data_IF_177540968076
#
_entry.id   IF_177540968076
#
_cell.length_a   1.000
_cell.length_b   1.000
_cell.length_c   1.000
_cell.angle_alpha   90.00
_cell.angle_beta   90.00
_cell.angle_gamma   90.00
#
_symmetry.space_group_name_H-M   'P 1'
#
loop_
_entity.id
_entity.type
_entity.pdbx_description
1 polymer ?
#
# COMPACT_ATOMS: atom_id res chain seq x y z
N UNK A 1 7.16 -31.13 -8.04
CA UNK A 1 5.95 -30.87 -9.24
C UNK A 1 6.09 -29.97 -10.21
N UNK A 2 5.97 -30.00 -11.46
CA UNK A 2 6.24 -28.44 -12.38
C UNK A 2 4.93 -28.16 -12.67
N UNK A 3 4.40 -27.08 -12.21
CA UNK A 3 3.15 -25.93 -12.42
C UNK A 3 3.46 -25.74 -13.63
N UNK A 4 2.30 -25.80 -14.26
CA UNK A 4 1.67 -24.66 -15.25
C UNK A 4 1.18 -23.29 -15.36
N UNK A 5 2.17 -22.72 -14.80
CA UNK A 5 1.65 -21.28 -14.48
C UNK A 5 0.65 -20.64 -15.65
N UNK A 6 1.23 -20.72 -17.21
CA UNK A 6 0.61 -20.67 -18.23
C UNK A 6 -0.86 -20.92 -18.71
N UNK A 7 -0.71 -22.07 -18.23
CA UNK A 7 -2.38 -22.52 -19.28
C UNK A 7 -3.71 -21.77 -18.40
N UNK A 8 -3.47 -21.15 -16.79
CA UNK A 8 -4.56 -20.11 -16.37
C UNK A 8 -4.45 -18.79 -16.56
N UNK A 9 -3.83 -18.51 -17.24
CA UNK A 9 -3.52 -16.89 -17.40
C UNK A 9 -4.74 -15.82 -17.72
N UNK A 10 -5.63 -16.65 -18.56
CA UNK A 10 -6.67 -15.86 -18.56
C UNK A 10 -8.10 -15.48 -17.23
N UNK A 11 -7.93 -16.74 -15.93
CA UNK A 11 -8.21 -16.30 -14.80
C UNK A 11 -7.19 -15.55 -14.14
N UNK A 12 -6.07 -15.50 -14.38
CA UNK A 12 -4.95 -14.41 -13.84
C UNK A 12 -5.59 -12.84 -14.04
N UNK A 13 -5.61 -12.73 -15.55
CA UNK A 13 -5.91 -11.36 -16.14
C UNK A 13 -7.31 -11.02 -15.72
N UNK A 14 -8.59 -11.83 -15.37
CA UNK A 14 -9.56 -11.50 -14.84
C UNK A 14 -9.18 -11.13 -13.09
N UNK A 15 -8.47 -11.92 -12.46
CA UNK A 15 -8.59 -11.37 -11.27
C UNK A 15 -8.20 -10.20 -10.87
N UNK A 16 -7.11 -10.08 -11.98
CA UNK A 16 -6.56 -8.74 -11.53
C UNK A 16 -7.22 -7.42 -11.86
N UNK A 17 -7.69 -7.86 -13.41
CA UNK A 17 -8.85 -7.10 -13.56
C UNK A 17 -9.91 -6.36 -12.90
N UNK A 18 -10.45 -7.30 -12.08
CA UNK A 18 -11.56 -7.11 -10.99
C UNK A 18 -10.95 -6.33 -9.84
N UNK A 19 -9.76 -6.84 -9.33
CA UNK A 19 -8.98 -6.11 -8.28
C UNK A 19 -8.68 -4.47 -8.83
N UNK A 20 -7.87 -4.49 -9.67
CA UNK A 20 -7.84 -3.17 -10.17
C UNK A 20 -9.48 -2.35 -10.81
N UNK A 21 -9.88 -2.90 -10.78
CA UNK A 21 -11.08 -2.55 -11.72
C UNK A 21 -12.38 -1.91 -10.04
N UNK A 22 -12.32 -2.95 -9.23
CA UNK A 22 -13.01 -2.44 -7.72
C UNK A 22 -12.03 -1.35 -6.85
N UNK A 23 -10.67 -1.37 -7.19
CA UNK A 23 -9.96 -0.57 -5.95
C UNK A 23 -10.29 0.95 -6.81
N UNK A 24 -10.18 1.02 -8.45
CA UNK A 24 -10.22 2.39 -9.38
C UNK A 24 -11.63 2.93 -8.68
N UNK A 25 -12.88 2.13 -8.67
CA UNK A 25 -14.49 2.44 -8.26
C UNK A 25 -14.32 2.97 -6.90
N UNK A 26 -13.67 2.20 -5.83
CA UNK A 26 -13.79 2.70 -4.70
C UNK A 26 -12.78 3.93 -4.62
N UNK A 27 -11.70 4.08 -5.07
CA UNK A 27 -10.99 5.23 -4.82
C UNK A 27 -11.52 6.44 -5.78
N UNK A 28 -12.26 6.15 -6.75
CA UNK A 28 -13.14 7.14 -7.57
C UNK A 28 -14.53 7.79 -6.87
N UNK A 29 -14.99 6.77 -5.70
CA UNK A 29 -16.75 6.73 -5.50
C UNK A 29 -16.22 7.73 -4.01
N UNK A 30 -15.10 6.91 -3.33
CA UNK A 30 -15.14 7.29 -1.93
C UNK A 30 -13.48 8.19 -2.05
N UNK A 31 -12.69 8.48 -2.39
CA UNK A 31 -11.60 9.56 -2.76
C UNK A 31 -10.27 8.49 -1.32
N UNK A 32 -10.08 9.67 -1.27
CA UNK A 32 -9.09 8.91 -0.16
C UNK A 32 -8.64 9.96 1.23
N UNK A 33 -9.17 9.83 2.13
CA UNK A 33 -9.04 10.66 3.56
C UNK A 33 -7.66 11.33 3.67
N UNK A 34 -6.83 12.75 3.45
CA UNK A 34 -5.78 13.07 4.41
C UNK A 34 -6.29 12.74 5.83
N UNK A 35 -4.69 12.75 6.09
CA UNK A 35 -4.50 13.18 7.60
C UNK A 35 -3.94 14.28 8.28
N UNK A 36 -3.97 14.59 9.65
CA UNK A 36 -3.23 15.82 10.33
C UNK A 36 -2.20 16.16 9.43
N UNK A 37 -1.50 15.18 8.92
CA UNK A 37 -0.33 15.83 8.43
C UNK A 37 0.04 16.25 6.80
N UNK A 38 -1.18 16.63 6.98
CA UNK A 38 -1.56 17.00 5.04
C UNK A 38 -2.66 17.93 5.82
N UNK A 39 -3.07 18.02 6.48
CA UNK A 39 -4.80 19.07 6.73
C UNK A 39 -3.80 19.94 7.42
N UNK A 40 -3.49 19.82 8.75
CA UNK A 40 -2.96 20.38 9.80
C UNK A 40 -4.19 19.99 10.68
N UNK A 41 -3.91 19.93 12.20
CA UNK A 41 -4.66 19.40 13.74
C UNK A 41 -4.12 18.67 14.59
N UNK A 42 -4.74 18.12 15.28
CA UNK A 42 -4.61 17.84 16.64
C UNK A 42 -4.93 16.23 16.61
N UNK A 43 -4.66 15.13 16.48
CA UNK A 43 -5.03 13.51 17.49
C UNK A 43 -4.67 13.25 18.79
N UNK A 44 -5.73 13.51 19.66
CA UNK A 44 -5.71 12.76 20.80
C UNK A 44 -6.23 11.34 20.86
N UNK A 45 -5.68 10.31 21.34
CA UNK A 45 -6.08 9.00 21.61
C UNK A 45 -5.84 8.66 23.17
N UNK A 46 -6.53 8.39 24.10
CA UNK A 46 -7.36 8.31 25.00
C UNK A 46 -7.67 6.63 25.76
N UNK A 47 -7.87 6.38 27.07
CA UNK A 47 -8.26 5.29 27.35
C UNK A 47 -8.84 5.73 28.51
N UNK A 48 -10.04 5.15 28.99
CA UNK A 48 -10.62 5.38 30.16
C UNK A 48 -10.83 4.70 31.23
N UNK A 49 -10.29 5.30 32.06
CA UNK A 49 -10.25 3.93 33.32
C UNK A 49 -10.95 2.87 33.79
N UNK A 50 -12.45 3.70 33.59
CA UNK A 50 -13.76 2.68 33.41
C UNK A 50 -14.67 2.40 31.84
N UNK A 51 -16.06 2.42 31.92
CA UNK A 51 -16.54 2.44 31.00
C UNK A 51 -16.42 3.81 30.16
N UNK A 52 -16.27 3.68 28.66
CA UNK A 52 -16.32 4.74 27.77
C UNK A 52 -17.09 5.85 27.51
N UNK A 53 -17.42 6.68 27.52
CA UNK A 53 -18.28 7.75 27.50
C UNK A 53 -18.79 7.12 25.59
N UNK A 54 -19.87 7.68 25.43
CA UNK A 54 -20.95 7.77 23.81
C UNK A 54 -19.81 8.16 23.11
N UNK A 55 -20.00 8.09 21.70
CA UNK A 55 -19.11 9.53 20.82
C UNK A 55 -20.16 10.89 20.94
N UNK A 56 -20.95 10.80 21.87
CA UNK A 56 -22.30 11.68 21.71
C UNK A 56 -21.87 12.75 22.82
N UNK A 57 -21.93 11.63 23.77
CA UNK A 57 -21.20 12.30 25.15
C UNK A 57 -20.11 13.42 25.30
N UNK A 58 -19.01 12.47 24.67
CA UNK A 58 -17.59 13.23 24.03
C UNK A 58 -17.95 14.05 23.47
N UNK A 59 -18.23 14.63 23.01
CA UNK A 59 -19.57 15.76 21.72
C UNK A 59 -19.59 16.63 22.65
N UNK A 60 -20.61 16.41 23.37
CA UNK A 60 -20.95 17.19 24.45
C UNK A 60 -20.48 17.99 25.07
N UNK A 61 -19.24 16.95 26.03
CA UNK A 61 -18.35 17.59 26.62
C UNK A 61 -17.25 18.09 26.07
N UNK A 62 -17.31 18.49 25.14
CA UNK A 62 -16.02 19.07 24.82
C UNK A 62 -16.74 20.40 23.48
N UNK A 63 -18.32 20.50 23.53
CA UNK A 63 -18.59 21.14 22.71
C UNK A 63 -18.21 23.16 23.19
N UNK A 64 -17.74 23.45 24.37
CA UNK A 64 -17.82 24.51 25.14
C UNK A 64 -16.12 25.22 24.33
N UNK A 65 -15.74 24.42 24.01
CA UNK A 65 -13.88 24.39 23.22
C UNK A 65 -14.02 24.65 21.64
N UNK A 66 -13.36 25.41 21.72
CA UNK A 66 -13.68 26.11 20.01
C UNK A 66 -12.29 25.09 19.08
N UNK A 67 -12.68 23.63 18.94
CA UNK A 67 -12.11 22.40 18.83
C UNK A 67 -12.58 22.50 16.87
N UNK A 68 -13.23 23.17 16.53
CA UNK A 68 -13.48 22.80 14.95
C UNK A 68 -14.22 21.88 15.14
N UNK A 69 -14.32 21.29 13.92
CA UNK A 69 -14.70 19.92 13.67
C UNK A 69 -14.54 18.99 14.33
N UNK A 70 -15.29 17.84 15.13
CA UNK A 70 -14.37 17.18 15.76
C UNK A 70 -14.47 15.54 15.50
N UNK A 71 -13.82 14.78 15.50
CA UNK A 71 -14.51 13.58 14.50
C UNK A 71 -13.70 12.19 15.42
N UNK A 72 -14.28 11.61 16.45
CA UNK A 72 -14.33 10.22 17.25
C UNK A 72 -14.48 9.08 16.71
N UNK A 73 -13.39 7.90 16.91
CA UNK A 73 -13.24 6.82 16.38
C UNK A 73 -12.88 6.03 17.64
N UNK A 74 -14.25 5.50 17.64
CA UNK A 74 -13.84 4.29 19.44
C UNK A 74 -12.36 3.39 18.43
N UNK A 75 -11.79 2.92 19.86
CA UNK A 75 -10.70 2.15 19.35
C UNK A 75 -10.75 1.14 20.69
N UNK A 76 -10.60 0.07 20.40
CA UNK A 76 -10.92 -0.76 22.17
C UNK A 76 -12.11 -1.05 22.13
N UNK A 77 -12.59 -0.87 23.60
CA UNK A 77 -13.65 -1.10 24.32
C UNK A 77 -13.22 -0.17 25.09
N UNK A 78 -12.64 0.34 25.43
CA UNK A 78 -12.47 1.63 26.47
C UNK A 78 -11.88 3.25 25.94
N UNK A 79 -10.73 2.56 24.49
CA UNK A 79 -10.34 3.69 23.88
C UNK A 79 -10.75 4.31 22.96
N UNK A 80 -10.91 5.85 22.84
CA UNK A 80 -11.01 6.72 21.69
C UNK A 80 -9.76 7.51 21.36
N UNK A 81 -10.20 7.69 19.73
CA UNK A 81 -9.56 8.90 19.47
C UNK A 81 -10.04 9.68 18.75
N UNK A 82 -9.92 10.84 19.41
CA UNK A 82 -10.05 11.95 19.14
C UNK A 82 -9.66 12.96 17.66
N UNK A 83 -9.79 13.55 17.12
CA UNK A 83 -9.18 14.62 15.85
C UNK A 83 -9.98 15.78 16.13
N UNK A 84 -8.99 16.73 16.02
CA UNK A 84 -9.63 18.19 16.16
C UNK A 84 -8.67 18.91 14.99
N UNK A 85 -9.02 20.38 14.94
CA UNK A 85 -7.94 21.65 14.62
C UNK A 85 -6.79 21.43 15.72
N UNK A 86 -5.86 21.91 14.86
CA UNK A 86 -4.48 22.43 15.70
C UNK A 86 -4.68 23.11 17.33
N UNK A 87 -4.36 22.78 17.95
CA UNK A 87 -4.92 23.35 19.68
C UNK A 87 -3.35 23.31 20.04
N UNK A 88 -3.49 24.19 21.24
CA UNK A 88 -2.19 24.63 22.07
C UNK A 88 -2.00 23.52 23.05
N UNK A 89 -1.28 23.13 24.10
CA UNK A 89 -1.05 23.05 24.93
C UNK A 89 -2.24 23.18 26.30
N UNK A 90 -2.49 24.34 26.39
CA UNK A 90 -3.43 25.13 27.15
C UNK A 90 -4.77 24.11 26.55
N UNK A 91 -5.32 24.13 25.75
CA UNK A 91 -6.66 23.51 25.20
C UNK A 91 -6.12 22.33 25.28
N UNK A 92 -5.27 21.28 25.15
CA UNK A 92 -5.01 20.05 25.15
C UNK A 92 -5.45 19.96 26.66
N UNK A 93 -4.87 20.30 27.83
CA UNK A 93 -5.21 19.92 28.87
C UNK A 93 -6.84 20.38 29.33
N UNK A 94 -7.38 21.31 29.00
CA UNK A 94 -8.86 21.46 29.03
C UNK A 94 -9.39 20.22 28.72
N UNK A 95 -9.38 19.61 27.20
CA UNK A 95 -9.81 18.40 26.98
C UNK A 95 -9.83 17.24 27.46
N UNK A 96 -8.64 17.15 28.06
CA UNK A 96 -8.38 15.88 28.91
C UNK A 96 -9.40 16.04 30.07
N UNK A 97 -9.40 17.21 30.84
CA UNK A 97 -9.49 17.84 31.92
C UNK A 97 -11.38 17.54 31.88
N UNK A 98 -11.98 17.69 30.38
CA UNK A 98 -13.09 17.53 30.30
C UNK A 98 -13.49 15.97 29.93
N UNK A 99 -12.59 15.47 29.61
CA UNK A 99 -12.69 13.82 29.10
C UNK A 99 -12.71 13.10 30.25
N UNK A 100 -12.26 13.61 31.41
CA UNK A 100 -12.26 13.00 33.11
C UNK A 100 -11.18 12.01 32.91
N UNK A 101 -11.87 10.97 34.07
CA UNK A 101 -10.90 9.85 33.98
C UNK A 101 -10.29 9.30 32.83
N UNK A 102 -9.20 10.05 32.07
CA UNK A 102 -8.74 9.09 31.16
C UNK A 102 -7.17 8.73 31.55
N UNK A 103 -6.54 7.94 30.51
CA UNK A 103 -5.20 7.78 30.57
C UNK A 103 -4.59 8.62 28.62
N UNK A 104 -4.20 8.85 29.00
CA UNK A 104 -3.43 9.95 27.12
C UNK A 104 -2.59 8.88 26.92
N UNK A 105 -2.88 8.33 25.65
CA UNK A 105 -1.76 7.08 25.20
C UNK A 105 -1.16 7.85 24.12
N UNK A 106 -1.49 9.10 23.56
CA UNK A 106 -1.15 9.60 22.46
C UNK A 106 -1.72 11.19 22.38
N UNK A 107 -0.73 12.23 21.74
CA UNK A 107 -1.16 13.01 21.58
C UNK A 107 -0.24 13.74 20.54
N UNK A 108 -0.62 14.14 19.45
CA UNK A 108 0.26 15.21 18.26
C UNK A 108 -0.81 15.95 17.34
N UNK A 109 0.30 17.07 17.28
CA UNK A 109 -0.07 17.69 16.83
C UNK A 109 0.48 18.92 15.80
N UNK A 110 -0.27 18.87 14.03
CA UNK A 110 0.29 19.73 13.81
C UNK A 110 -0.40 21.02 13.02
N UNK A 111 0.52 22.44 12.81
CA UNK A 111 -0.10 23.30 12.52
C UNK A 111 -0.35 23.11 11.15
N UNK A 112 -1.20 23.92 10.50
CA UNK A 112 -1.75 24.34 9.27
C UNK A 112 -0.33 24.60 7.97
N UNK A 113 0.59 25.17 8.22
CA UNK A 113 1.50 25.91 7.56
C UNK A 113 2.48 24.47 7.77
N UNK A 114 2.71 24.11 8.62
CA UNK A 114 3.72 22.28 8.50
C UNK A 114 2.75 21.17 7.78
N UNK A 115 1.62 21.03 7.87
CA UNK A 115 0.63 20.55 7.07
C UNK A 115 0.71 20.59 5.87
N UNK A 116 0.89 21.92 5.15
CA UNK A 116 0.97 22.50 3.74
C UNK A 116 2.28 21.93 3.23
N UNK A 117 3.38 22.36 3.91
CA UNK A 117 4.85 21.87 3.88
C UNK A 117 4.88 19.82 3.42
N UNK A 118 4.46 19.45 4.30
CA UNK A 118 4.79 18.10 4.10
C UNK A 118 3.56 17.90 3.13
N UNK A 119 2.57 18.06 2.87
CA UNK A 119 2.10 18.39 1.52
C UNK A 119 2.90 18.35 0.38
N UNK A 120 3.42 19.70 -0.18
CA UNK A 120 4.32 19.60 -1.02
C UNK A 120 5.30 18.86 -0.94
N UNK A 121 6.34 18.70 -0.16
CA UNK A 121 7.08 17.72 -0.01
C UNK A 121 7.16 16.43 -0.31
N UNK A 122 5.63 15.90 0.14
CA UNK A 122 5.33 14.56 -0.47
C UNK A 122 4.90 14.36 -1.53
N UNK A 123 4.74 15.73 -2.35
CA UNK A 123 4.36 15.11 -3.58
C UNK A 123 5.94 15.06 -4.65
N UNK A 124 6.34 15.84 -4.46
CA UNK A 124 8.06 15.79 -5.01
C UNK A 124 8.52 14.82 -4.73
N UNK A 125 8.42 14.18 -3.51
CA UNK A 125 9.45 12.41 -3.21
C UNK A 125 8.43 11.52 -4.10
N UNK A 126 7.18 11.46 -4.10
CA UNK A 126 6.65 10.60 -4.58
C UNK A 126 6.55 10.79 -6.79
N UNK A 127 7.05 11.89 -6.86
CA UNK A 127 7.47 12.04 -8.10
C UNK A 127 8.45 11.84 -8.36
N UNK A 128 9.50 11.82 -7.81
CA UNK A 128 10.94 11.52 -7.64
C UNK A 128 11.27 9.99 -7.69
N UNK A 129 10.50 9.59 -6.70
CA UNK A 129 10.94 7.79 -6.57
C UNK A 129 10.01 7.62 -7.80
N UNK A 130 9.18 7.81 -8.38
CA UNK A 130 8.24 7.12 -9.79
C UNK A 130 9.38 7.61 -10.84
N UNK A 131 9.99 8.75 -11.22
CA UNK A 131 11.05 8.97 -11.91
C UNK A 131 12.41 7.95 -11.60
N UNK A 132 12.44 7.80 -10.63
CA UNK A 132 13.84 6.73 -10.32
C UNK A 132 13.48 4.84 -10.57
N UNK A 133 12.10 4.90 -10.60
CA UNK A 133 11.72 3.51 -10.69
C UNK A 133 11.48 3.35 -12.29
N UNK A 134 11.35 4.31 -12.77
CA UNK A 134 11.24 4.21 -14.39
C UNK A 134 12.54 4.26 -15.43
N UNK A 135 13.32 5.28 -14.48
CA UNK A 135 14.94 4.96 -15.03
C UNK A 135 16.15 3.46 -14.33
N UNK A 136 15.42 3.03 -13.43
CA UNK A 136 15.86 1.67 -13.21
C UNK A 136 15.01 0.71 -13.39
N UNK A 137 14.21 0.92 -13.95
CA UNK A 137 13.47 -0.48 -14.99
C UNK A 137 14.37 -0.37 -16.40
N UNK A 138 14.43 0.82 -17.04
CA UNK A 138 14.91 1.58 -17.99
C UNK A 138 16.19 0.41 -18.37
N UNK A 139 16.90 0.59 -17.24
CA UNK A 139 18.39 -0.03 -16.84
C UNK A 139 18.31 -1.57 -16.98
N UNK A 140 18.07 -1.86 -15.83
CA UNK A 140 17.71 -3.08 -15.84
C UNK A 140 17.33 -4.39 -16.89
N UNK A 141 16.58 -3.44 -17.86
CA UNK A 141 16.34 -4.54 -19.21
C UNK A 141 16.72 -3.79 -20.33
N UNK A 142 17.61 -3.11 -20.32
CA UNK A 142 18.60 -2.32 -21.42
C UNK A 142 19.22 -3.34 -22.55
N UNK A 143 19.24 -4.62 -21.87
CA UNK A 143 19.90 -5.55 -22.77
C UNK A 143 19.26 -6.58 -23.04
N UNK A 144 17.90 -6.91 -22.81
CA UNK A 144 17.24 -7.88 -23.27
C UNK A 144 16.93 -7.53 -24.74
N UNK A 145 17.15 -9.00 -25.58
CA UNK A 145 17.33 -8.71 -26.62
C UNK A 145 16.12 -10.30 -27.32
N UNK A 146 15.58 -10.05 -28.07
CA UNK A 146 14.44 -11.09 -28.59
C UNK A 146 14.28 -12.64 -27.79
N UNK A 147 12.95 -13.18 -28.00
CA UNK A 147 12.16 -13.03 -28.75
C UNK A 147 11.23 -11.60 -28.48
N UNK A 148 11.24 -11.24 -26.77
CA UNK A 148 10.67 -9.76 -26.48
C UNK A 148 11.36 -9.26 -26.28
N UNK A 149 11.41 -7.65 -26.68
CA UNK A 149 12.02 -6.43 -26.49
C UNK A 149 12.42 -6.12 -25.45
N UNK A 150 13.10 -4.79 -24.89
CA UNK A 150 13.89 -4.48 -23.44
C UNK A 150 12.22 -3.73 -22.86
N UNK A 151 11.33 -2.67 -23.71
CA UNK A 151 10.52 -1.94 -23.68
C UNK A 151 9.37 -3.02 -23.14
N UNK A 152 8.82 -4.39 -23.42
CA UNK A 152 8.24 -4.55 -23.36
C UNK A 152 8.14 -5.11 -21.71
N UNK A 153 9.36 -5.90 -21.70
CA UNK A 153 9.97 -6.17 -20.07
C UNK A 153 9.55 -4.69 -19.05
N UNK A 154 9.91 -3.32 -19.83
CA UNK A 154 9.30 -2.52 -18.97
C UNK A 154 8.18 -2.17 -18.53
N UNK A 155 7.43 -2.25 -19.65
CA UNK A 155 5.55 -1.68 -19.64
C UNK A 155 5.40 -3.35 -18.76
N UNK A 156 5.37 -4.22 -18.98
CA UNK A 156 4.97 -5.50 -17.93
C UNK A 156 5.36 -5.30 -16.73
N UNK A 157 6.38 -4.54 -16.14
CA UNK A 157 6.85 -4.17 -14.55
C UNK A 157 5.90 -3.16 -14.35
N UNK A 158 5.70 -1.82 -15.52
CA UNK A 158 4.87 -1.05 -14.99
C UNK A 158 3.80 -1.37 -14.69
N UNK A 159 2.64 -2.04 -15.56
CA UNK A 159 1.38 -2.43 -15.31
C UNK A 159 1.37 -3.30 -14.05
N UNK A 160 2.55 -4.29 -13.60
CA UNK A 160 2.48 -5.03 -12.55
C UNK A 160 2.31 -4.19 -11.42
N UNK A 161 3.24 -3.42 -11.29
CA UNK A 161 3.51 -2.67 -10.26
C UNK A 161 2.76 -1.28 -10.27
N UNK A 162 1.32 -0.88 -10.97
CA UNK A 162 0.56 -0.26 -11.09
C UNK A 162 -0.24 -0.94 -10.06
N UNK A 163 -1.10 -2.33 -10.58
CA UNK A 163 -1.84 -3.10 -9.90
C UNK A 163 -1.35 -3.05 -8.55
N UNK A 164 0.20 -3.42 -7.96
CA UNK A 164 0.33 -3.72 -6.77
C UNK A 164 0.32 -2.53 -5.88
N UNK A 165 0.33 -1.81 -5.93
CA UNK A 165 0.32 0.34 -5.13
C UNK A 165 -1.72 0.11 -5.36
N UNK A 166 -2.12 0.12 -6.60
CA UNK A 166 -3.81 0.38 -6.58
C UNK A 166 -4.47 -0.39 -5.43
N UNK A 167 -3.74 -1.43 -5.52
CA UNK A 167 -4.87 -2.46 -4.27
C UNK A 167 -4.87 -1.90 -3.09
N UNK A 168 -3.60 -1.74 -2.49
CA UNK A 168 -3.91 -0.99 -0.90
C UNK A 168 -3.84 0.35 -1.19
N UNK A 169 -3.92 1.41 -2.22
CA UNK A 169 -5.07 2.34 -2.39
C UNK A 169 -6.22 2.10 -2.32
N UNK A 170 -7.30 1.15 -3.25
CA UNK A 170 -8.16 0.86 -3.21
C UNK A 170 -8.74 0.31 -2.13
N UNK A 171 -7.97 -0.29 -1.02
CA UNK A 171 -8.43 -0.90 0.28
C UNK A 171 -8.64 0.19 1.18
N UNK A 172 -7.63 0.95 1.39
CA UNK A 172 -7.49 2.36 2.04
C UNK A 172 -8.95 3.05 1.57
N UNK A 173 -9.13 3.46 0.54
CA UNK A 173 -10.34 4.70 0.01
C UNK A 173 -11.61 3.78 0.52
N UNK A 174 -11.47 2.54 0.80
CA UNK A 174 -12.71 1.67 1.37
C UNK A 174 -12.83 1.76 2.80
N UNK A 175 -11.44 1.72 3.49
CA UNK A 175 -11.45 1.73 4.94
C UNK A 175 -11.38 3.42 5.26
N UNK A 176 -10.73 4.00 4.66
CA UNK A 176 -12.02 6.05 4.70
C UNK A 176 -13.55 5.65 4.51
N UNK A 177 -13.75 5.33 3.91
CA UNK A 177 -15.36 5.87 3.92
C UNK A 177 -16.03 5.24 5.45
N UNK A 178 -15.73 3.81 5.82
CA UNK A 178 -16.77 2.67 6.68
C UNK A 178 -16.23 3.05 7.79
N UNK A 179 -14.07 3.13 7.99
CA UNK A 179 -13.85 3.51 9.07
C UNK A 179 -12.99 4.44 9.67
N UNK A 180 -12.76 5.49 8.69
CA UNK A 180 -12.28 6.94 8.84
C UNK A 180 -10.90 6.62 8.90
N UNK A 181 -10.61 5.92 8.44
CA UNK A 181 -9.23 5.54 8.33
C UNK A 181 -8.07 7.01 7.37
N UNK A 182 -7.11 7.09 7.82
CA UNK A 182 -6.73 8.83 7.09
C UNK A 182 -5.71 8.14 6.52
N UNK A 183 -4.95 8.88 5.33
CA UNK A 183 -3.79 8.24 4.71
C UNK A 183 -2.56 9.40 5.30
N UNK A 184 -1.96 9.26 5.81
CA UNK A 184 -0.79 9.62 6.49
C UNK A 184 0.49 9.33 6.04
N UNK A 185 1.59 10.26 7.05
CA UNK A 185 3.24 10.15 6.20
C UNK A 185 3.26 8.86 6.04
N UNK A 186 3.30 7.82 7.80
CA UNK A 186 3.70 6.05 7.09
C UNK A 186 3.13 5.80 6.13
N UNK A 187 1.94 5.50 6.02
CA UNK A 187 1.02 5.20 4.48
C UNK A 187 1.81 5.51 3.25
N UNK A 188 2.02 6.81 3.23
CA UNK A 188 2.80 7.28 1.75
C UNK A 188 4.09 6.55 2.16
N UNK A 189 4.98 6.28 2.84
CA UNK A 189 6.25 6.09 2.89
C UNK A 189 5.75 4.28 2.98
N UNK A 190 4.74 3.77 3.27
CA UNK A 190 4.16 2.33 2.72
C UNK A 190 4.27 2.25 1.46
N UNK A 191 3.35 2.91 0.77
CA UNK A 191 3.32 2.70 -0.77
C UNK A 191 4.69 2.68 -1.49
N UNK A 192 5.25 3.72 -1.16
CA UNK A 192 6.88 3.74 -1.91
C UNK A 192 7.51 2.21 -1.23
N UNK A 193 7.59 2.15 -0.36
CA UNK A 193 7.87 0.95 0.05
C UNK A 193 7.55 -0.10 -0.75
N UNK A 194 6.56 -0.27 -0.95
CA UNK A 194 5.39 -1.64 -1.87
C UNK A 194 6.17 -1.25 -3.50
N UNK A 195 5.99 0.10 -4.08
CA UNK A 195 7.11 0.03 -5.77
C UNK A 195 7.77 -0.67 -5.83
N UNK A 196 9.09 -0.22 -4.38
CA UNK A 196 10.86 -0.81 -4.31
C UNK A 196 10.24 -2.20 -4.11
N UNK A 197 9.78 -2.94 -3.60
CA UNK A 197 9.38 -4.46 -3.38
C UNK A 197 8.73 -5.36 -4.50
N UNK A 198 7.85 -4.48 -4.92
CA UNK A 198 6.80 -5.07 -6.36
C UNK A 198 8.53 -4.91 -7.54
N UNK A 199 8.53 -4.21 -7.41
CA UNK A 199 10.08 -4.03 -8.86
C UNK A 199 11.10 -5.17 -8.77
N UNK A 200 11.76 -5.23 -7.67
CA UNK A 200 12.40 -6.35 -7.08
C UNK A 200 12.00 -8.04 -7.30
N UNK A 201 10.90 -8.15 -6.99
CA UNK A 201 9.80 -9.58 -7.23
C UNK A 201 9.82 -9.58 -9.09
N UNK A 202 9.52 -8.74 -9.60
CA UNK A 202 9.29 -8.96 -10.63
C UNK A 202 10.65 -8.63 -11.42
N UNK A 203 11.83 -8.11 -11.57
CA UNK A 203 13.33 -8.32 -11.84
C UNK A 203 13.80 -9.17 -11.78
N UNK A 204 13.75 -10.10 -10.35
CA UNK A 204 14.14 -11.36 -10.30
C UNK A 204 13.54 -12.46 -10.92
N UNK A 205 12.44 -12.25 -11.47
CA UNK A 205 11.60 -13.31 -12.47
C UNK A 205 12.33 -13.37 -13.86
N UNK A 206 12.13 -11.59 -14.03
CA UNK A 206 12.58 -11.35 -15.24
C UNK A 206 13.75 -11.58 -15.52
N UNK A 207 14.93 -11.38 -14.75
CA UNK A 207 16.44 -11.83 -14.83
C UNK A 207 16.76 -13.61 -15.44
N UNK A 208 15.68 -14.05 -14.71
CA UNK A 208 15.61 -15.50 -14.72
C UNK A 208 15.18 -15.81 -16.02
N UNK A 209 14.21 -15.29 -16.63
CA UNK A 209 13.58 -15.80 -18.02
C UNK A 209 14.81 -15.23 -18.96
N UNK A 210 15.88 -14.49 -18.56
CA UNK A 210 16.46 -13.42 -19.60
C UNK A 210 17.52 -14.70 -19.55
N UNK A 211 18.42 -15.09 -17.92
CA UNK A 211 19.38 -16.13 -18.39
C UNK A 211 18.56 -17.42 -18.53
N UNK A 212 17.89 -17.96 -18.32
CA UNK A 212 17.17 -19.45 -19.16
C UNK A 212 16.69 -19.07 -20.85
N UNK A 213 16.21 -17.65 -21.26
CA UNK A 213 16.75 -17.51 -22.75
C UNK A 213 18.26 -17.73 -23.39
N UNK A 214 19.19 -17.30 -22.88
CA UNK A 214 20.24 -17.20 -23.10
C UNK A 214 20.59 -18.65 -23.26
N UNK A 215 20.12 -19.63 -22.14
CA UNK A 215 20.89 -20.98 -22.07
C UNK A 215 19.92 -21.70 -22.47
N UNK A 216 19.16 -21.53 -23.41
CA UNK A 216 18.31 -21.73 -24.31
C UNK A 216 17.39 -22.72 -23.90
N UNK A 217 17.03 -22.90 -22.51
CA UNK A 217 16.03 -23.29 -21.54
C UNK A 217 15.16 -23.87 -22.04
N UNK A 218 14.48 -24.79 -22.65
CA UNK A 218 13.06 -24.71 -23.41
C UNK A 218 12.86 -24.95 -24.70
N UNK A 219 11.75 -25.46 -25.38
CA UNK A 219 11.79 -25.39 -26.50
C UNK A 219 10.99 -24.25 -27.30
N UNK A 220 9.89 -23.59 -26.20
CA UNK A 220 9.02 -22.30 -26.81
C UNK A 220 9.46 -20.92 -25.86
N UNK A 221 9.51 -20.21 -26.10
CA UNK A 221 9.11 -18.92 -25.58
C UNK A 221 8.63 -18.88 -24.16
N UNK A 222 7.00 -19.78 -24.55
CA UNK A 222 6.30 -20.18 -22.84
C UNK A 222 6.50 -21.16 -21.98
N UNK A 223 7.57 -22.05 -22.52
CA UNK A 223 8.05 -23.36 -21.86
C UNK A 223 9.08 -22.41 -21.28
N UNK A 224 10.31 -21.95 -21.80
CA UNK A 224 11.40 -20.90 -21.16
C UNK A 224 10.44 -20.51 -20.08
N UNK A 225 9.15 -19.49 -20.32
CA UNK A 225 8.71 -18.41 -19.56
C UNK A 225 8.61 -19.61 -17.80
N UNK A 226 7.76 -20.58 -18.48
CA UNK A 226 7.36 -20.98 -17.51
C UNK A 226 8.18 -22.33 -16.41
N UNK A 227 9.22 -22.67 -16.85
CA UNK A 227 10.44 -23.24 -16.30
C UNK A 227 10.87 -21.83 -15.35
N UNK A 228 11.44 -21.11 -15.81
CA UNK A 228 11.92 -19.82 -15.22
C UNK A 228 11.12 -19.32 -13.40
N UNK A 229 9.90 -19.48 -14.03
CA UNK A 229 8.59 -19.36 -12.97
C UNK A 229 8.60 -20.27 -11.65
N UNK A 230 8.90 -21.70 -12.17
CA UNK A 230 8.98 -22.47 -11.38
C UNK A 230 10.14 -22.54 -10.69
N UNK A 231 11.11 -21.87 -11.38
CA UNK A 231 12.62 -21.97 -10.45
C UNK A 231 12.79 -20.75 -9.53
N UNK A 232 12.18 -19.94 -9.72
CA UNK A 232 11.88 -18.66 -8.98
C UNK A 232 10.86 -18.54 -7.57
N UNK A 233 9.53 -19.57 -7.71
CA UNK A 233 8.83 -19.86 -7.18
C UNK A 233 8.92 -19.74 -5.95
N UNK A 234 9.67 -20.87 -5.35
CA UNK A 234 9.61 -20.86 -3.97
C UNK A 234 10.85 -19.83 -2.93
N UNK A 235 11.52 -18.57 -4.25
CA UNK A 235 12.65 -17.93 -3.61
C UNK A 235 11.59 -16.62 -3.38
N UNK A 236 11.05 -16.64 -4.16
CA UNK A 236 9.95 -15.54 -4.07
C UNK A 236 9.08 -15.40 -2.88
N UNK A 237 8.31 -16.64 -2.84
CA UNK A 237 7.51 -17.20 -1.39
C UNK A 237 7.95 -16.80 -0.36
N UNK A 238 9.60 -17.53 -0.68
CA UNK A 238 10.10 -17.09 0.83
C UNK A 238 10.30 -15.69 1.10
N UNK A 239 10.90 -14.82 0.29
CA UNK A 239 11.31 -13.84 0.80
C UNK A 239 10.09 -13.21 1.66
N UNK A 240 9.08 -13.29 0.33
CA UNK A 240 7.29 -12.47 0.84
C UNK A 240 7.06 -12.68 2.56
N UNK A 241 7.16 -14.24 2.09
CA UNK A 241 6.44 -15.08 3.49
C UNK A 241 7.02 -14.75 4.95
N UNK A 242 8.33 -14.36 4.74
CA UNK A 242 9.64 -13.51 5.98
C UNK A 242 9.37 -12.40 6.25
N UNK A 243 8.79 -11.66 5.26
CA UNK A 243 8.60 -10.19 5.20
C UNK A 243 7.16 -10.16 5.78
N UNK A 244 5.88 -11.13 5.42
CA UNK A 244 4.56 -10.92 5.96
C UNK A 244 4.19 -11.78 6.96
N UNK A 245 4.46 -11.94 7.94
CA UNK A 245 5.31 -12.68 9.14
C UNK A 245 5.05 -11.17 10.08
N UNK A 246 6.50 -10.63 9.89
CA UNK A 246 6.59 -9.45 10.38
C UNK A 246 5.69 -8.43 10.39
N UNK A 247 5.33 -7.90 9.34
CA UNK A 247 4.27 -6.96 8.86
C UNK A 247 2.91 -7.66 9.71
N UNK A 248 2.25 -8.77 9.60
CA UNK A 248 1.11 -9.20 10.12
C UNK A 248 1.50 -9.42 11.85
N UNK A 249 2.82 -9.35 12.24
CA UNK A 249 2.60 -9.33 13.93
C UNK A 249 2.47 -7.85 14.43
N UNK A 250 3.02 -7.01 13.74
CA UNK A 250 3.30 -5.51 13.55
C UNK A 250 1.70 -5.10 13.20
N UNK A 251 0.87 -5.75 12.88
CA UNK A 251 -0.54 -5.22 12.44
C UNK A 251 -1.46 -5.82 13.89
N UNK A 252 -1.23 -7.15 14.16
CA UNK A 252 -2.23 -7.36 15.31
C UNK A 252 -1.72 -6.71 16.44
N UNK A 253 -0.37 -6.38 16.76
CA UNK A 253 0.09 -5.78 17.93
C UNK A 253 1.13 -4.69 18.21
N UNK A 254 0.73 -4.06 17.07
CA UNK A 254 1.60 -2.95 16.73
C UNK A 254 0.46 -1.82 17.31
N UNK A 255 0.04 -0.97 17.79
CA UNK A 255 -0.76 -0.05 17.99
C UNK A 255 -1.38 0.62 16.71
N UNK A 256 -2.28 1.15 17.04
CA UNK A 256 -3.28 2.49 15.81
C UNK A 256 -2.36 2.80 14.82
N UNK A 257 -1.29 3.48 14.80
CA UNK A 257 -0.56 4.53 14.22
C UNK A 257 0.26 3.25 13.46
N UNK A 258 1.28 2.20 13.96
CA UNK A 258 1.18 1.18 12.69
C UNK A 258 0.32 0.28 12.04
N UNK A 259 -0.51 0.37 11.86
CA UNK A 259 -1.35 -0.85 12.09
C UNK A 259 -1.96 -0.42 10.78
N UNK A 260 -2.01 0.82 9.67
CA UNK A 260 -2.63 1.18 8.68
C UNK A 260 -0.87 1.09 7.70
N UNK A 261 -0.08 1.58 7.97
CA UNK A 261 1.51 1.67 7.76
C UNK A 261 1.64 -0.38 6.86
N UNK A 262 1.36 -1.38 8.44
CA UNK A 262 1.76 -2.57 8.41
C UNK A 262 0.69 -2.76 7.17
N UNK A 263 -0.77 -2.63 7.03
CA UNK A 263 -1.58 -3.45 6.36
C UNK A 263 -1.48 -2.41 5.17
N UNK A 264 -1.04 -1.50 4.71
CA UNK A 264 -0.54 -0.92 3.14
C UNK A 264 0.58 -1.92 2.69
N UNK A 265 1.87 -2.43 3.61
CA UNK A 265 2.87 -3.32 3.00
C UNK A 265 2.20 -4.63 3.06
N UNK A 266 1.58 -5.07 3.92
CA UNK A 266 0.75 -6.86 3.92
C UNK A 266 0.27 -6.83 2.08
N UNK A 267 -0.93 -6.08 2.25
CA UNK A 267 -1.69 -6.02 0.72
C UNK A 267 -0.55 -5.71 -0.34
N UNK A 268 0.76 -4.60 -0.62
CA UNK A 268 1.65 -4.23 -1.49
C UNK A 268 2.16 -5.27 -1.85
N UNK A 269 2.79 -6.31 -1.02
CA UNK A 269 3.72 -7.06 -0.56
C UNK A 269 2.92 -8.40 -1.27
N UNK A 270 1.58 -8.85 -1.06
CA UNK A 270 0.78 -9.70 -1.41
C UNK A 270 0.33 -10.16 -2.66
N UNK A 271 0.45 -8.58 -3.30
CA UNK A 271 -0.32 -8.36 -4.58
C UNK A 271 0.91 -8.21 -5.52
N UNK A 272 2.50 -7.64 -4.99
CA UNK A 272 3.60 -7.29 -5.10
C UNK A 272 3.81 -9.19 -6.11
N UNK A 273 3.94 -10.18 -4.84
CA UNK A 273 4.13 -11.46 -5.15
C UNK A 273 3.42 -12.04 -6.47
N UNK A 274 2.49 -12.24 -6.04
CA UNK A 274 1.17 -12.64 -7.08
C UNK A 274 1.46 -11.86 -8.39
N UNK A 275 1.74 -10.40 -8.42
CA UNK A 275 1.76 -9.93 -10.10
C UNK A 275 2.96 -10.40 -10.56
N UNK A 276 4.51 -10.66 -9.92
CA UNK A 276 5.19 -10.91 -11.15
C UNK A 276 5.17 -12.31 -11.73
N UNK A 277 4.61 -13.12 -10.51
CA UNK A 277 4.20 -14.63 -11.05
C UNK A 277 3.07 -14.79 -11.94
N UNK A 278 1.99 -14.28 -11.52
CA UNK A 278 0.68 -14.34 -12.34
C UNK A 278 0.29 -13.26 -13.23
N UNK A 279 1.10 -12.34 -13.12
CA UNK A 279 0.56 -11.16 -14.02
C UNK A 279 1.64 -10.52 -15.07
N UNK A 280 2.77 -9.85 -15.02
CA UNK A 280 3.98 -9.37 -15.48
C UNK A 280 4.31 -10.83 -16.60
N UNK A 281 4.61 -11.84 -16.14
CA UNK A 281 5.00 -12.59 -17.01
C UNK A 281 3.82 -13.54 -17.90
N UNK A 282 3.02 -13.25 -17.42
CA UNK A 282 1.81 -13.86 -18.52
C UNK A 282 1.78 -13.26 -19.60
N UNK A 283 1.81 -11.80 -19.06
CA UNK A 283 1.79 -10.33 -20.06
C UNK A 283 2.74 -10.24 -21.12
N UNK A 284 4.16 -10.71 -20.95
CA UNK A 284 4.83 -11.03 -21.99
C UNK A 284 4.77 -12.18 -22.76
N UNK A 285 4.34 -13.38 -22.62
CA UNK A 285 3.95 -14.19 -23.37
C UNK A 285 2.95 -13.42 -24.31
N UNK A 286 1.11 -13.08 -23.61
CA UNK A 286 0.23 -13.17 -24.46
C UNK A 286 1.09 -12.10 -25.49
N UNK A 287 1.29 -11.07 -25.14
CA UNK A 287 1.79 -9.62 -26.10
C UNK A 287 2.39 -10.71 -27.20
N UNK A 288 3.58 -11.71 -26.91
CA UNK A 288 4.16 -12.31 -28.46
C UNK A 288 3.57 -12.82 -28.55
N UNK A 289 2.34 -13.67 -28.63
CA UNK A 289 1.42 -14.13 -29.26
C UNK A 289 0.47 -13.42 -30.31
N UNK A 290 0.44 -12.12 -29.26
CA UNK A 290 -0.90 -11.23 -30.08
C UNK A 290 0.10 -10.69 -31.21
N UNK A 291 1.75 -10.33 -31.56
CA UNK A 291 2.13 -10.01 -32.23
C UNK A 291 2.51 -10.75 -33.91
N UNK A 292 2.23 -12.25 -33.22
CA UNK A 292 2.29 -13.26 -34.60
C UNK A 292 1.54 -13.34 -35.01
N UNK A 293 0.11 -13.02 -34.32
CA UNK A 293 -1.25 -13.07 -35.33
C UNK A 293 -1.32 -11.67 -36.37
#
# INVERSE_FOLDING_TARGET
MRFDFLKYRKIYFIFSGILILGSLVCLGVFGLKPGIDFTGGSILEVEYKAERFSNQEIKNALADLELGEIYIQPTGERGVIIRMKDIDEATHQQVLEKLGQVEELRFESIGPVIGRELKEKTKIVIVLSLLAIVFYIALAFRRIQRPVSSWQYGIASLLALFHDVLIPIGTLSLLGKFYGVQITIPVIVALLTVLGYSINNTVVVFDRIRENLLKRIGATYEGTVNNSLNQTLTRSLNTSLTTLFVLIAIFLLGGETLKYFALTLILGIAAGTYSSIFLASPILVSWLKWRKK
#
